data_IF_463401341701
#
_entry.id   IF_463401341701
#
_cell.length_a   1.000
_cell.length_b   1.000
_cell.length_c   1.000
_cell.angle_alpha   90.00
_cell.angle_beta   90.00
_cell.angle_gamma   90.00
#
_symmetry.space_group_name_H-M   'P 1'
#
loop_
_entity.id
_entity.type
_entity.pdbx_description
1 polymer ?
#
# COMPACT_ATOMS: atom_id res chain seq x y z
N UNK A 1 29.73 -14.17 -5.10
CA UNK A 1 28.97 -15.06 -6.21
C UNK A 1 28.37 -14.88 -7.51
N UNK A 2 28.69 -15.54 -8.59
CA UNK A 2 27.90 -14.76 -9.65
C UNK A 2 26.44 -14.90 -9.59
N UNK A 3 26.07 -13.89 -9.32
CA UNK A 3 24.12 -14.50 -9.86
C UNK A 3 23.73 -15.28 -10.50
N UNK A 4 23.21 -16.43 -9.93
CA UNK A 4 22.46 -17.64 -10.56
C UNK A 4 21.13 -16.91 -11.03
N UNK A 5 20.87 -16.59 -12.57
CA UNK A 5 19.14 -16.07 -12.95
C UNK A 5 18.84 -17.42 -13.33
N UNK A 6 17.06 -17.08 -13.53
CA UNK A 6 16.61 -18.14 -14.40
C UNK A 6 15.81 -17.16 -15.99
N UNK A 7 15.64 -18.22 -17.07
CA UNK A 7 15.00 -17.30 -17.74
C UNK A 7 13.35 -17.77 -17.81
N UNK A 8 12.61 -16.93 -17.68
CA UNK A 8 11.35 -16.25 -18.04
C UNK A 8 10.84 -15.38 -19.25
N UNK A 9 9.75 -15.74 -19.70
CA UNK A 9 8.89 -15.70 -20.86
C UNK A 9 8.25 -14.59 -21.01
N UNK A 10 7.85 -13.45 -21.34
CA UNK A 10 6.51 -12.78 -21.88
C UNK A 10 6.18 -12.67 -23.27
N UNK A 11 5.32 -12.10 -23.75
CA UNK A 11 4.88 -12.07 -24.99
C UNK A 11 6.24 -11.29 -26.13
N UNK A 12 7.21 -10.42 -25.51
CA UNK A 12 8.06 -9.96 -26.19
C UNK A 12 9.47 -10.68 -26.23
N UNK A 13 9.51 -11.91 -25.85
CA UNK A 13 10.73 -12.63 -24.83
C UNK A 13 11.05 -13.13 -24.13
N UNK A 14 12.40 -13.31 -23.81
CA UNK A 14 13.01 -14.15 -22.68
C UNK A 14 13.81 -13.11 -22.00
N UNK A 15 13.71 -12.94 -20.57
CA UNK A 15 14.24 -12.23 -19.60
C UNK A 15 14.87 -12.93 -18.68
N UNK A 16 16.05 -12.20 -18.24
CA UNK A 16 16.87 -13.02 -17.10
C UNK A 16 16.64 -12.56 -15.43
N UNK A 17 16.10 -13.07 -15.08
CA UNK A 17 15.50 -12.48 -14.07
C UNK A 17 16.35 -13.42 -12.37
N UNK A 18 16.72 -13.08 -11.52
CA UNK A 18 17.71 -12.88 -10.30
C UNK A 18 17.07 -14.26 -9.74
N UNK A 19 17.33 -15.78 -9.89
CA UNK A 19 16.78 -16.71 -9.30
C UNK A 19 16.83 -17.24 -7.73
N UNK A 20 16.86 -15.97 -7.05
CA UNK A 20 16.93 -15.67 -5.45
C UNK A 20 15.10 -14.74 -5.56
N UNK A 21 15.15 -14.14 -6.80
CA UNK A 21 13.62 -13.44 -6.34
C UNK A 21 12.31 -13.89 -7.36
N UNK A 22 11.20 -13.76 -6.67
CA UNK A 22 9.65 -14.93 -7.04
C UNK A 22 9.13 -13.35 -8.48
N UNK A 23 9.49 -12.33 -8.78
CA UNK A 23 8.92 -11.79 -10.17
C UNK A 23 9.38 -11.92 -11.04
N UNK A 24 8.71 -11.90 -12.12
CA UNK A 24 8.62 -12.50 -13.60
C UNK A 24 9.22 -11.55 -14.35
N UNK A 25 8.91 -12.18 -15.75
CA UNK A 25 9.24 -11.33 -17.18
C UNK A 25 9.22 -10.18 -16.99
N UNK A 26 8.06 -9.37 -16.66
CA UNK A 26 7.01 -8.87 -16.98
C UNK A 26 7.47 -7.42 -15.74
N UNK A 27 7.78 -8.13 -14.73
CA UNK A 27 9.09 -7.01 -13.83
C UNK A 27 10.18 -6.61 -13.86
N UNK A 28 10.57 -7.66 -14.43
CA UNK A 28 12.12 -7.58 -14.86
C UNK A 28 12.32 -7.21 -16.07
N UNK A 29 11.53 -6.73 -17.13
CA UNK A 29 11.51 -5.83 -18.49
C UNK A 29 10.94 -4.16 -17.69
N UNK A 30 9.73 -4.64 -16.91
CA UNK A 30 9.50 -3.14 -16.33
C UNK A 30 10.86 -2.16 -15.37
N UNK A 31 11.61 -3.35 -15.02
CA UNK A 31 12.69 -2.82 -14.04
C UNK A 31 13.96 -2.16 -15.17
N UNK A 32 14.21 -2.59 -16.15
CA UNK A 32 14.88 -2.47 -17.13
C UNK A 32 14.62 -1.14 -17.94
N UNK A 33 13.43 -0.83 -17.79
CA UNK A 33 12.73 0.05 -18.91
C UNK A 33 12.65 1.32 -17.95
N UNK A 34 12.18 1.18 -16.87
CA UNK A 34 11.74 2.44 -16.11
C UNK A 34 12.77 2.83 -14.87
N UNK A 35 14.09 3.47 -15.25
CA UNK A 35 15.49 3.57 -14.26
C UNK A 35 15.24 5.03 -13.57
N UNK A 36 13.76 5.45 -13.25
CA UNK A 36 13.60 6.84 -12.79
C UNK A 36 13.43 6.82 -11.34
N UNK A 37 14.35 6.94 -10.38
CA UNK A 37 13.63 6.86 -9.11
C UNK A 37 13.95 5.81 -8.39
N UNK A 38 15.26 4.91 -9.25
CA UNK A 38 15.70 3.82 -8.31
C UNK A 38 16.33 3.87 -7.05
N UNK A 39 15.94 3.09 -5.80
CA UNK A 39 16.26 3.11 -4.75
C UNK A 39 15.60 4.02 -3.76
N UNK A 40 15.24 5.45 -4.49
CA UNK A 40 14.50 6.43 -3.71
C UNK A 40 12.67 6.06 -3.60
N UNK A 41 12.39 6.73 -4.63
CA UNK A 41 11.22 6.02 -5.14
C UNK A 41 10.61 4.51 -5.57
N UNK A 42 10.74 3.67 -4.53
CA UNK A 42 10.46 2.44 -5.00
C UNK A 42 8.66 2.65 -4.48
N UNK A 43 7.86 1.43 -5.43
CA UNK A 43 6.34 1.36 -4.92
C UNK A 43 6.03 2.02 -3.54
N UNK A 44 5.35 2.56 -2.80
CA UNK A 44 5.35 2.16 -1.10
C UNK A 44 4.80 0.76 -0.38
N UNK A 45 5.50 0.51 0.29
CA UNK A 45 4.71 -0.66 0.69
C UNK A 45 3.57 -1.04 1.53
N UNK A 46 2.74 0.38 1.58
CA UNK A 46 1.56 0.45 1.82
C UNK A 46 0.73 -0.02 0.40
N UNK A 47 1.46 0.21 -0.62
CA UNK A 47 0.56 -0.37 -1.84
C UNK A 47 0.75 -2.07 -2.34
N UNK A 48 2.40 -2.35 -2.05
CA UNK A 48 2.38 -3.79 -1.98
C UNK A 48 1.46 -4.27 -1.08
N UNK A 49 1.60 -3.97 0.25
CA UNK A 49 0.63 -4.89 1.45
C UNK A 49 -0.68 -4.81 0.79
N UNK A 50 -1.30 -3.48 0.07
CA UNK A 50 -2.80 -3.74 -0.34
C UNK A 50 -3.23 -4.43 -1.78
N UNK A 51 -2.03 -4.41 -2.61
CA UNK A 51 -1.96 -5.83 -3.62
C UNK A 51 -2.62 -7.44 -2.87
N UNK A 52 -1.49 -7.58 -1.50
CA UNK A 52 -1.94 -8.57 -0.82
C UNK A 52 -3.53 -9.14 -0.61
N UNK A 53 -3.41 -8.02 -0.09
CA UNK A 53 -5.15 -8.22 0.36
C UNK A 53 -6.20 -8.51 -0.69
N UNK A 54 -6.15 -7.19 -2.15
CA UNK A 54 -7.02 -7.21 -3.21
C UNK A 54 -6.67 -8.75 -3.73
N UNK A 55 -5.40 -8.99 -3.41
CA UNK A 55 -5.15 -10.58 -5.17
C UNK A 55 -5.81 -11.29 -3.67
N UNK A 56 -5.70 -11.70 -2.40
CA UNK A 56 -6.35 -12.53 -1.55
C UNK A 56 -7.82 -12.52 -1.55
N UNK A 57 -8.38 -11.56 -1.86
CA UNK A 57 -9.60 -11.15 -1.91
C UNK A 57 -10.26 -11.83 -2.70
N UNK A 58 -9.58 -11.48 -4.00
CA UNK A 58 -10.36 -11.78 -5.95
C UNK A 58 -10.07 -13.39 -5.88
N UNK A 59 -9.22 -14.15 -5.33
CA UNK A 59 -8.73 -15.44 -5.33
C UNK A 59 -10.05 -16.29 -4.45
N UNK A 60 -10.40 -15.79 -3.16
CA UNK A 60 -11.75 -16.04 -2.64
C UNK A 60 -12.86 -15.90 -3.45
N UNK A 61 -13.32 -15.07 -4.03
CA UNK A 61 -14.41 -14.21 -4.62
C UNK A 61 -14.34 -15.58 -5.41
N UNK A 62 -13.08 -15.75 -6.77
CA UNK A 62 -12.89 -16.67 -7.47
C UNK A 62 -13.70 -18.28 -7.18
N UNK A 63 -12.84 -18.21 -6.28
CA UNK A 63 -13.19 -19.51 -5.71
C UNK A 63 -14.70 -20.13 -5.04
N UNK A 64 -15.42 -18.81 -4.68
CA UNK A 64 -16.79 -19.14 -4.10
C UNK A 64 -17.89 -19.44 -5.79
N UNK A 65 -17.17 -18.48 -6.40
CA UNK A 65 -17.98 -18.36 -7.86
C UNK A 65 -17.81 -19.53 -9.18
N UNK A 66 -16.63 -19.64 -8.93
CA UNK A 66 -15.62 -20.62 -10.11
C UNK A 66 -14.96 -21.66 -9.37
N UNK A 67 -15.47 -22.65 -8.60
CA UNK A 67 -14.56 -23.39 -7.68
C UNK A 67 -14.04 -24.29 -8.81
N UNK A 68 -14.14 -24.84 -10.35
CA UNK A 68 -13.49 -25.42 -10.94
C UNK A 68 -12.45 -24.58 -11.58
N UNK A 69 -12.30 -23.62 -11.73
CA UNK A 69 -11.08 -22.72 -12.27
C UNK A 69 -10.02 -22.24 -10.83
N UNK A 70 -10.81 -21.69 -10.03
CA UNK A 70 -9.74 -21.53 -8.71
C UNK A 70 -10.27 -22.91 -7.84
N UNK A 71 -9.08 -23.64 -7.83
CA UNK A 71 -9.93 -24.53 -6.99
C UNK A 71 -9.57 -24.20 -5.75
N UNK A 72 -9.86 -25.48 -4.37
CA UNK A 72 -9.37 -25.35 -3.06
C UNK A 72 -7.89 -25.09 -2.85
N UNK A 73 -7.12 -25.88 -3.81
CA UNK A 73 -5.89 -26.47 -3.86
C UNK A 73 -5.01 -24.79 -4.32
N UNK A 74 -5.84 -24.15 -5.44
CA UNK A 74 -5.03 -22.97 -5.59
C UNK A 74 -5.64 -21.77 -4.76
N UNK A 75 -6.64 -21.64 -4.49
CA UNK A 75 -7.11 -20.81 -3.36
C UNK A 75 -6.06 -20.45 -2.09
N UNK A 76 -5.78 -21.63 -1.52
CA UNK A 76 -5.10 -22.11 -0.14
C UNK A 76 -3.45 -21.53 -0.43
N UNK A 77 -2.85 -22.20 -1.80
CA UNK A 77 -1.15 -21.52 -2.01
C UNK A 77 -1.27 -20.61 -2.33
N UNK A 78 -2.89 -19.59 -2.85
CA UNK A 78 -2.33 -18.36 -3.36
C UNK A 78 -2.66 -17.34 -1.88
N UNK A 79 -3.59 -17.93 -1.00
CA UNK A 79 -3.58 -17.48 0.47
C UNK A 79 -2.71 -17.13 0.99
N UNK A 80 -1.73 -17.92 1.49
CA UNK A 80 -0.57 -18.35 1.98
C UNK A 80 0.05 -17.30 1.60
N UNK A 81 0.61 -17.10 -0.62
CA UNK A 81 1.63 -16.03 -0.89
C UNK A 81 1.21 -14.73 -0.36
N UNK A 82 -0.07 -14.74 -0.45
CA UNK A 82 -1.29 -13.32 0.13
C UNK A 82 -0.67 -12.73 1.05
N UNK A 83 -0.32 -13.88 2.20
CA UNK A 83 -0.46 -13.09 3.64
C UNK A 83 1.19 -13.09 3.91
N UNK A 84 2.12 -13.85 2.76
CA UNK A 84 3.75 -13.42 3.09
C UNK A 84 3.68 -11.46 2.25
N UNK A 85 3.20 -11.41 1.71
CA UNK A 85 2.96 -10.07 0.88
C UNK A 85 2.40 -9.06 1.95
N UNK A 86 1.08 -9.55 2.57
CA UNK A 86 0.66 -8.67 3.91
C UNK A 86 1.20 -8.33 4.80
N UNK A 87 2.04 -9.29 5.50
CA UNK A 87 3.23 -9.04 6.24
C UNK A 87 3.89 -8.16 6.34
N UNK A 88 4.55 -8.52 4.71
CA UNK A 88 5.76 -7.75 4.47
C UNK A 88 7.23 -8.22 4.04
N UNK A 89 7.07 -9.84 4.19
CA UNK A 89 7.95 -11.23 4.20
C UNK A 89 8.43 -10.72 3.15
N UNK A 90 8.12 -10.62 1.28
CA UNK A 90 8.34 -10.60 0.43
C UNK A 90 8.61 -9.43 -0.35
N UNK A 91 8.73 -8.31 0.58
CA UNK A 91 9.22 -6.98 0.20
C UNK A 91 10.17 -6.36 -0.92
N UNK A 92 11.09 -7.87 -0.44
CA UNK A 92 12.30 -7.56 -1.81
C UNK A 92 12.03 -7.96 -3.08
N UNK A 93 10.87 -8.38 -3.26
CA UNK A 93 10.24 -8.84 -4.55
C UNK A 93 9.67 -7.88 -5.41
N UNK A 94 9.56 -6.55 -4.91
CA UNK A 94 8.56 -5.47 -5.13
C UNK A 94 9.54 -4.66 -6.12
N UNK A 95 10.09 -4.42 -6.76
CA UNK A 95 11.48 -3.74 -7.15
C UNK A 95 10.96 -2.49 -7.99
N UNK A 96 9.94 -2.62 -8.30
CA UNK A 96 9.49 -1.22 -9.48
C UNK A 96 9.46 0.17 -8.48
N UNK A 97 9.59 1.37 -9.54
CA UNK A 97 9.71 2.80 -8.94
C UNK A 97 8.12 3.03 -9.29
N UNK A 98 7.71 3.83 -8.13
CA UNK A 98 6.43 4.95 -8.98
C UNK A 98 6.70 5.29 -9.99
N UNK A 99 7.74 5.66 -10.70
CA UNK A 99 7.55 6.25 -12.30
C UNK A 99 7.73 5.01 -13.20
N UNK A 100 6.57 4.77 -13.24
CA UNK A 100 6.03 3.35 -14.33
C UNK A 100 4.99 3.90 -15.11
N UNK A 101 3.94 2.81 -15.93
CA UNK A 101 2.97 2.87 -16.54
C UNK A 101 1.94 3.89 -15.35
N UNK A 102 1.38 5.17 -16.37
CA UNK A 102 0.27 5.76 -15.38
C UNK A 102 -0.93 4.94 -15.28
N UNK A 103 -1.05 4.02 -15.88
CA UNK A 103 -1.95 2.77 -15.04
C UNK A 103 -1.44 2.08 -13.88
N UNK A 104 -0.36 2.00 -13.66
CA UNK A 104 -0.09 0.86 -12.75
C UNK A 104 0.22 -0.69 -12.75
N UNK A 105 -0.34 -0.89 -14.55
CA UNK A 105 -0.01 -2.25 -15.06
C UNK A 105 1.24 -3.18 -14.32
N UNK A 106 2.56 -2.62 -14.42
CA UNK A 106 3.46 -3.40 -14.52
C UNK A 106 3.38 -3.74 -12.19
N UNK A 107 2.93 -2.92 -11.83
CA UNK A 107 2.68 -3.06 -10.42
C UNK A 107 1.94 -4.16 -9.87
N UNK A 108 0.53 -4.26 -10.74
CA UNK A 108 -0.29 -5.28 -10.28
C UNK A 108 0.46 -6.92 -10.60
N UNK A 109 0.93 -6.39 -12.07
CA UNK A 109 1.92 -7.57 -12.59
C UNK A 109 3.04 -8.30 -11.66
N UNK A 110 3.87 -7.08 -11.21
CA UNK A 110 4.55 -7.50 -9.87
C UNK A 110 3.87 -8.55 -8.99
N UNK A 111 2.80 -7.81 -8.47
CA UNK A 111 2.23 -8.39 -7.78
C UNK A 111 1.53 -10.00 -7.97
N UNK A 112 1.18 -10.00 -9.24
CA UNK A 112 0.22 -11.54 -10.05
C UNK A 112 1.94 -12.53 -10.01
N UNK A 113 3.41 -11.86 -10.40
CA UNK A 113 4.08 -12.63 -10.84
C UNK A 113 4.67 -13.31 -8.90
N UNK A 114 4.94 -12.13 -8.16
CA UNK A 114 5.20 -13.01 -7.15
C UNK A 114 4.43 -13.69 -6.59
N UNK A 115 3.01 -13.25 -6.37
CA UNK A 115 2.28 -14.06 -5.55
C UNK A 115 2.13 -15.67 -6.27
N UNK A 116 2.19 -15.77 -7.73
CA UNK A 116 2.25 -16.85 -8.29
C UNK A 116 3.20 -17.75 -8.47
N UNK A 117 4.35 -17.16 -8.46
CA UNK A 117 5.37 -17.81 -8.25
C UNK A 117 5.84 -18.50 -6.76
N UNK A 118 5.53 -17.52 -6.02
CA UNK A 118 5.36 -17.98 -4.49
C UNK A 118 4.71 -18.84 -4.44
N UNK A 119 2.76 -19.24 -4.83
CA UNK A 119 2.01 -19.88 -4.94
C UNK A 119 2.37 -21.12 -4.95
N UNK A 120 3.38 -21.26 -6.62
CA UNK A 120 3.72 -22.36 -6.89
C UNK A 120 5.10 -22.97 -6.01
N UNK A 121 5.76 -22.13 -5.76
CA UNK A 121 6.89 -22.71 -4.74
C UNK A 121 5.80 -23.58 -3.23
N UNK A 122 5.03 -23.12 -2.74
CA UNK A 122 4.42 -23.44 -1.40
C UNK A 122 3.93 -24.85 -1.94
N UNK A 123 2.74 -24.91 -2.68
CA UNK A 123 2.54 -26.18 -3.72
C UNK A 123 3.35 -27.44 -4.37
N UNK A 124 4.95 -26.65 -4.54
CA UNK A 124 5.99 -28.10 -4.72
C UNK A 124 5.79 -28.27 -6.41
N UNK A 125 4.51 -27.54 -7.06
CA UNK A 125 4.76 -27.68 -8.21
C UNK A 125 4.41 -26.54 -8.93
N UNK A 126 3.91 -26.49 -10.14
CA UNK A 126 3.65 -25.12 -11.46
C UNK A 126 2.02 -25.77 -11.24
N UNK A 127 1.59 -24.53 -9.90
CA UNK A 127 -0.13 -24.87 -10.09
C UNK A 127 -0.81 -23.87 -10.53
N UNK A 128 -0.15 -22.30 -10.33
CA UNK A 128 -0.73 -21.37 -10.08
C UNK A 128 0.10 -20.22 -11.40
N UNK A 129 -0.50 -19.62 -12.73
CA UNK A 129 -0.42 -18.76 -13.49
C UNK A 129 -1.00 -17.33 -13.23
N UNK A 130 0.13 -16.15 -13.28
CA UNK A 130 0.36 -14.93 -13.24
C UNK A 130 -0.97 -14.37 -13.48
N UNK A 131 -1.33 -14.81 -14.60
CA UNK A 131 -2.85 -13.88 -15.38
C UNK A 131 -3.96 -14.51 -15.32
N UNK A 132 -3.84 -15.98 -15.49
CA UNK A 132 -4.92 -16.54 -15.49
C UNK A 132 -5.69 -17.03 -14.10
N UNK A 133 -4.61 -17.12 -13.00
CA UNK A 133 -5.08 -17.25 -11.70
C UNK A 133 -5.18 -16.31 -11.02
N UNK A 134 -3.54 -15.77 -10.49
CA UNK A 134 -3.70 -14.31 -9.73
C UNK A 134 -4.87 -12.99 -10.14
N UNK A 135 -4.69 -13.01 -11.41
CA UNK A 135 -5.47 -12.09 -12.05
C UNK A 135 -6.59 -12.21 -12.87
N UNK A 136 -7.18 -13.74 -12.38
CA UNK A 136 -8.61 -13.82 -12.64
C UNK A 136 -9.33 -12.83 -12.72
N UNK A 137 -10.34 -12.74 -13.56
CA UNK A 137 -11.47 -11.78 -12.98
C UNK A 137 -11.18 -9.87 -12.63
N UNK A 138 -10.07 -9.58 -13.00
CA UNK A 138 -9.30 -8.39 -12.43
C UNK A 138 -8.83 -7.73 -14.11
N UNK A 139 -8.72 -6.16 -13.92
CA UNK A 139 -7.87 -5.44 -14.74
C UNK A 139 -6.92 -4.83 -14.10
N UNK A 140 -5.36 -4.18 -14.27
CA UNK A 140 -4.78 -2.81 -13.85
C UNK A 140 -5.47 -2.17 -13.69
N UNK A 141 -6.52 -2.14 -14.59
CA UNK A 141 -6.85 -0.39 -14.08
C UNK A 141 -8.38 -0.51 -13.14
N UNK A 142 -8.49 -1.24 -12.66
CA UNK A 142 -9.91 -1.96 -11.28
C UNK A 142 -8.76 -1.87 -10.33
N UNK A 143 -7.93 -2.57 -10.16
CA UNK A 143 -6.99 -3.50 -9.51
C UNK A 143 -5.99 -2.26 -8.72
N UNK A 144 -4.93 -1.42 -9.51
CA UNK A 144 -4.47 -0.25 -8.63
C UNK A 144 -5.04 0.60 -8.27
N UNK A 145 -6.54 1.54 -8.60
CA UNK A 145 -7.20 2.14 -7.71
C UNK A 145 -7.73 1.70 -7.04
N UNK A 146 -8.00 0.15 -6.96
CA UNK A 146 -8.81 -0.52 -5.33
C UNK A 146 -7.55 -0.25 -4.60
N UNK A 147 -6.25 -1.07 -4.83
CA UNK A 147 -5.12 -1.07 -4.16
C UNK A 147 -4.39 0.38 -3.47
N UNK A 148 -4.69 1.27 -4.41
CA UNK A 148 -4.57 2.87 -3.58
C UNK A 148 -5.57 2.92 -2.47
N UNK A 149 -7.03 2.69 -2.68
CA UNK A 149 -8.09 3.34 -2.29
C UNK A 149 -7.73 2.52 -0.85
N UNK A 150 -7.33 1.08 -0.74
CA UNK A 150 -7.14 0.32 0.48
C UNK A 150 -6.36 0.87 0.90
N UNK A 151 -5.08 1.42 0.74
CA UNK A 151 -3.89 1.63 1.22
C UNK A 151 -4.24 2.98 1.95
N UNK A 152 -4.72 3.95 1.20
CA UNK A 152 -5.00 5.10 1.98
C UNK A 152 -5.98 5.13 3.03
N UNK A 153 -6.97 4.46 2.92
CA UNK A 153 -8.00 3.43 4.06
C UNK A 153 -6.55 3.31 5.40
N UNK A 154 -6.09 2.49 5.44
CA UNK A 154 -4.75 1.84 6.22
C UNK A 154 -3.95 2.27 6.65
N UNK A 155 -3.64 4.07 5.42
CA UNK A 155 -2.80 4.94 6.17
C UNK A 155 -3.48 5.97 7.11
N UNK A 156 -4.64 6.25 6.06
CA UNK A 156 -5.39 7.40 7.99
C UNK A 156 -5.72 6.69 8.70
N UNK A 157 -6.33 5.25 8.93
CA UNK A 157 -7.31 4.79 10.02
C UNK A 157 -5.72 4.39 10.97
N UNK A 158 -4.88 3.84 10.76
CA UNK A 158 -3.99 3.16 11.31
C UNK A 158 -3.14 3.86 11.90
N UNK A 159 -2.48 5.17 11.18
CA UNK A 159 -1.24 6.00 11.64
C UNK A 159 -1.84 7.38 11.83
N UNK A 160 -2.71 7.96 10.71
CA UNK A 160 -3.13 9.70 11.05
C UNK A 160 -3.90 9.75 11.93
N UNK A 161 -5.07 9.35 12.33
CA UNK A 161 -5.78 9.13 13.12
C UNK A 161 -5.66 9.53 14.40
N UNK A 162 -4.26 7.89 14.93
CA UNK A 162 -3.76 7.90 16.37
C UNK A 162 -3.11 8.98 16.35
N UNK A 163 -2.02 9.86 15.57
CA UNK A 163 -1.19 10.95 16.06
C UNK A 163 -2.02 12.14 15.80
N UNK A 164 -3.17 12.14 15.35
CA UNK A 164 -4.06 13.71 15.36
C UNK A 164 -4.64 13.59 17.04
N UNK A 165 -5.09 12.27 17.28
CA UNK A 165 -5.79 11.75 18.64
C UNK A 165 -4.68 12.29 19.89
N UNK A 166 -3.46 12.10 19.79
CA UNK A 166 -1.80 12.10 20.48
C UNK A 166 -1.56 13.35 20.80
N UNK A 167 -2.12 14.37 19.58
CA UNK A 167 -1.89 15.67 19.75
C UNK A 167 -2.84 16.86 20.20
N UNK A 168 -4.38 16.55 19.82
CA UNK A 168 -5.47 16.78 20.72
C UNK A 168 -5.36 16.39 22.09
N UNK A 169 -4.97 15.31 22.78
CA UNK A 169 -5.01 15.03 23.46
C UNK A 169 -4.33 15.87 24.65
N UNK A 170 -2.64 16.07 23.82
CA UNK A 170 -1.65 17.24 24.04
C UNK A 170 -1.88 18.36 24.15
N UNK A 171 -2.57 19.36 23.61
CA UNK A 171 -3.30 20.31 23.43
C UNK A 171 -4.37 20.67 24.71
N UNK A 172 -5.09 19.83 25.06
CA UNK A 172 -6.07 19.43 25.86
C UNK A 172 -5.41 19.89 27.32
N UNK A 173 -4.49 19.14 27.60
CA UNK A 173 -3.46 19.41 28.73
C UNK A 173 -2.99 20.31 28.71
N UNK A 174 -2.40 21.01 27.85
CA UNK A 174 -2.01 22.45 27.59
C UNK A 174 -2.89 23.72 27.87
N UNK A 175 -3.98 23.30 27.38
CA UNK A 175 -5.33 24.35 27.62
C UNK A 175 -5.34 24.42 29.00
N UNK A 176 -5.40 23.17 29.61
CA UNK A 176 -5.52 23.38 31.13
C UNK A 176 -4.73 23.88 31.87
N UNK A 177 -3.62 23.64 31.61
CA UNK A 177 -2.55 24.41 32.42
C UNK A 177 -2.32 25.80 32.16
N UNK A 178 -2.61 26.58 31.06
CA UNK A 178 -2.28 27.48 30.59
C UNK A 178 -3.59 28.86 30.42
N UNK A 179 -4.68 28.28 31.43
CA UNK A 179 -6.30 28.94 31.61
C UNK A 179 -6.12 30.55 31.92
N UNK A 180 -4.78 29.98 33.11
CA UNK A 180 -4.69 31.46 33.64
C UNK A 180 -3.23 32.51 33.21
N UNK A 181 -2.97 32.26 32.61
CA UNK A 181 -1.65 32.93 31.75
C UNK A 181 -2.54 33.50 31.30
N UNK A 182 -2.54 34.94 31.34
CA UNK A 182 -2.53 36.10 30.30
C UNK A 182 -2.04 36.89 29.33
N UNK A 183 -1.88 36.94 28.24
CA UNK A 183 -1.51 37.42 27.33
C UNK A 183 -1.36 38.50 26.52
N UNK A 184 -1.37 39.47 25.43
CA UNK A 184 -1.34 40.32 24.49
C UNK A 184 -1.58 39.17 23.70
N UNK A 185 -2.81 39.49 23.03
CA UNK A 185 -3.34 39.37 21.81
C UNK A 185 -2.68 39.88 20.22
N UNK A 186 -2.79 39.27 19.24
CA UNK A 186 -2.20 39.76 18.33
C UNK A 186 -2.53 39.79 16.76
N UNK A 187 -3.31 40.99 16.38
CA UNK A 187 -4.09 41.15 14.93
C UNK A 187 -3.24 41.69 13.76
N UNK A 188 -3.36 41.29 12.59
CA UNK A 188 -1.89 41.94 12.36
C UNK A 188 -0.67 42.17 12.43
N UNK A 189 -0.10 41.18 13.14
CA UNK A 189 0.48 41.25 14.33
C UNK A 189 1.37 42.52 15.04
N UNK A 190 0.23 43.06 15.20
CA UNK A 190 0.00 44.24 16.11
C UNK A 190 -0.47 43.98 17.44
N UNK A 191 -0.10 44.95 18.40
CA UNK A 191 -0.97 44.16 20.17
C UNK A 191 -2.48 44.65 19.60
N UNK A 192 -2.85 43.61 20.30
CA UNK A 192 -4.57 43.69 20.57
C UNK A 192 -4.78 43.34 21.88
N UNK A 193 -6.29 43.17 22.49
CA UNK A 193 -7.14 43.53 23.66
C UNK A 193 -6.10 41.82 24.19
N UNK A 194 -5.98 41.47 25.22
CA UNK A 194 -5.19 40.43 25.69
C UNK A 194 -6.71 38.97 25.90
N UNK A 195 -5.86 37.93 25.84
CA UNK A 195 -6.46 36.78 26.04
C UNK A 195 -5.54 35.71 27.03
N UNK A 196 -6.28 34.86 27.38
CA UNK A 196 -5.31 33.90 27.74
C UNK A 196 -4.95 32.75 26.84
N UNK A 197 -3.46 32.36 27.56
CA UNK A 197 -2.70 31.38 26.37
C UNK A 197 -3.43 30.34 26.37
N UNK A 198 -4.28 29.49 27.35
CA UNK A 198 -5.33 28.46 27.20
C UNK A 198 -6.45 28.56 25.79
N UNK A 199 -6.88 30.23 25.75
CA UNK A 199 -7.78 30.22 24.70
C UNK A 199 -7.10 30.22 23.41
N UNK A 200 -5.88 30.91 23.18
CA UNK A 200 -5.14 30.55 22.10
C UNK A 200 -5.07 29.08 21.68
N UNK A 201 -4.12 28.25 22.55
CA UNK A 201 -4.04 26.78 22.39
C UNK A 201 -5.74 26.08 22.01
N UNK A 202 -7.18 26.51 22.77
CA UNK A 202 -7.84 25.98 22.35
C UNK A 202 -8.75 26.35 20.68
N UNK A 203 -7.86 27.76 20.15
CA UNK A 203 -7.55 27.82 18.96
C UNK A 203 -7.41 26.44 18.00
N UNK A 204 -5.75 25.98 18.44
CA UNK A 204 -5.19 25.01 17.85
C UNK A 204 -6.16 23.50 17.54
N UNK A 205 -6.29 23.36 18.58
CA UNK A 205 -6.81 22.05 19.29
C UNK A 205 -8.60 22.31 18.54
N UNK A 206 -8.98 23.21 18.47
CA UNK A 206 -10.71 22.75 17.65
C UNK A 206 -9.85 23.04 16.41
N UNK A 207 -8.56 23.39 15.21
CA UNK A 207 -8.76 23.18 13.99
C UNK A 207 -8.40 21.52 14.04
N UNK A 208 -7.40 21.32 14.85
CA UNK A 208 -7.37 19.50 14.49
C UNK A 208 -8.69 18.53 14.53
N UNK A 209 -9.31 19.22 15.71
CA UNK A 209 -10.68 18.43 16.12
C UNK A 209 -11.63 18.32 14.51
N UNK A 210 -11.43 19.59 14.47
CA UNK A 210 -12.23 19.41 12.81
C UNK A 210 -11.40 19.16 11.33
N UNK A 211 -10.30 19.10 11.43
CA UNK A 211 -9.59 17.97 10.43
C UNK A 211 -9.92 16.86 10.87
N UNK A 212 -9.83 16.14 12.24
CA UNK A 212 -10.06 14.50 11.61
C UNK A 212 -11.53 14.45 11.17
N UNK A 213 -12.47 15.47 11.70
CA UNK A 213 -13.89 14.92 10.93
C UNK A 213 -13.86 15.00 9.46
N UNK A 214 -13.56 15.95 9.07
CA UNK A 214 -13.24 16.22 7.67
C UNK A 214 -12.79 14.87 6.93
N UNK A 215 -11.78 14.40 7.45
CA UNK A 215 -10.70 13.29 6.95
C UNK A 215 -12.09 12.34 7.19
N UNK A 216 -12.45 12.18 8.47
CA UNK A 216 -13.93 10.67 8.46
C UNK A 216 -14.57 10.66 7.69
N UNK A 217 -15.27 12.29 7.35
CA UNK A 217 -16.00 11.95 6.23
C UNK A 217 -15.47 12.36 4.78
N UNK A 218 -14.21 12.31 4.62
CA UNK A 218 -13.86 11.57 3.48
C UNK A 218 -13.73 10.02 3.10
N UNK A 219 -13.72 9.54 3.88
CA UNK A 219 -13.57 8.03 3.80
C UNK A 219 -14.61 7.41 3.62
N UNK A 220 -14.81 6.17 2.33
CA UNK A 220 -15.53 6.07 1.47
C UNK A 220 -16.69 4.59 2.50
#
# INVERSE_FOLDING_TARGET
MAEKFRIEHDSMGEMKVPADKYWGAQTERSHENFEIGVGIETMPREITKAFGYLKKAAAMANNALKPQKMTAEKLKAISKACDEVISGELNDHFPLVVWQTGSGTQSNMNANEVIANRANKIAGKKLCHPNDDINMSQSSNDTFPTALHISAVFAIEDKLFSAIDTLVATFKKLEKENMKIVKSGRTHLQDAVPISFGQEISGWRTSLERDRKMLESSLP
#
